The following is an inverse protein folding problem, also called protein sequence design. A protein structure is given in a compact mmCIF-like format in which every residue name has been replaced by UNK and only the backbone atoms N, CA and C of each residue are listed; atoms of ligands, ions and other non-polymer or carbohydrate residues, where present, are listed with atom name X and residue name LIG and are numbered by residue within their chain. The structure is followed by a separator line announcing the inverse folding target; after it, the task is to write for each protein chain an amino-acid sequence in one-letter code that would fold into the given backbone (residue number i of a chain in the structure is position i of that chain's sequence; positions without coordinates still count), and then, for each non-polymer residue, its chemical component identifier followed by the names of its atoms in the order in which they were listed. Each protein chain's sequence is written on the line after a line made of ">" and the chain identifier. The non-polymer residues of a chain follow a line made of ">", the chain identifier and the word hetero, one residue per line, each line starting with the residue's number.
data_IF_692078505317
#
_entry.id   IF_692078505317
#
_cell.length_a   1.000
_cell.length_b   1.000
_cell.length_c   1.000
_cell.angle_alpha   90.00
_cell.angle_beta   90.00
_cell.angle_gamma   90.00
#
_symmetry.space_group_name_H-M   'P 1'
#
loop_
_entity.id
_entity.type
_entity.pdbx_description
1 polymer ?
#
# COMPACT_ATOMS: atom_id res chain seq x y z
N UNK A 1 14.31 39.40 0.51
CA UNK A 1 15.40 38.15 0.17
C UNK A 1 15.56 37.19 1.16
N UNK A 2 16.36 37.42 1.46
CA UNK A 2 17.26 36.37 3.07
C UNK A 2 15.98 35.45 3.13
N UNK A 3 14.87 35.71 4.04
CA UNK A 3 13.92 35.16 4.35
C UNK A 3 12.83 34.07 3.33
N UNK A 4 12.79 34.21 2.15
CA UNK A 4 12.54 33.47 0.96
C UNK A 4 13.64 32.40 0.92
N UNK A 5 14.82 32.14 0.78
CA UNK A 5 16.22 31.80 0.97
C UNK A 5 15.99 30.77 2.10
N UNK A 6 15.64 31.35 3.10
CA UNK A 6 15.67 30.14 3.95
C UNK A 6 14.67 29.18 4.13
N UNK A 7 13.27 29.98 3.80
CA UNK A 7 12.05 29.00 3.52
C UNK A 7 12.41 27.77 2.69
N UNK A 8 12.87 28.48 1.14
CA UNK A 8 12.73 27.49 0.27
C UNK A 8 14.33 25.98 0.55
N UNK A 9 15.07 26.44 1.20
CA UNK A 9 15.99 25.64 1.96
C UNK A 9 14.96 24.16 2.74
N UNK A 10 14.33 25.17 3.90
CA UNK A 10 13.77 24.18 4.79
C UNK A 10 12.54 23.24 3.98
N UNK A 11 12.07 23.39 2.89
CA UNK A 11 11.31 22.73 2.18
C UNK A 11 12.31 21.54 1.07
N UNK A 12 13.15 22.03 1.12
CA UNK A 12 13.74 20.94 -0.07
C UNK A 12 15.06 19.89 0.80
N UNK A 13 15.20 20.24 2.33
CA UNK A 13 15.83 19.33 2.78
C UNK A 13 14.59 18.57 3.67
N UNK A 14 13.23 19.20 4.02
CA UNK A 14 12.69 17.93 4.42
C UNK A 14 11.48 16.91 3.60
N UNK A 15 12.06 17.04 2.16
CA UNK A 15 11.18 16.52 1.00
C UNK A 15 11.53 14.54 0.74
N UNK A 16 12.42 13.76 1.26
CA UNK A 16 12.96 12.97 0.87
C UNK A 16 13.41 12.12 2.27
N UNK A 17 12.14 11.32 2.83
CA UNK A 17 12.51 10.20 3.80
C UNK A 17 12.22 8.89 2.54
N UNK A 18 13.31 7.95 2.46
CA UNK A 18 13.08 6.88 1.42
C UNK A 18 12.53 6.07 2.73
N UNK A 19 11.22 5.95 2.36
CA UNK A 19 10.32 4.04 2.89
C UNK A 19 11.10 3.45 2.09
N UNK A 20 12.32 2.97 1.65
CA UNK A 20 12.70 2.05 1.11
C UNK A 20 12.37 0.83 2.19
N UNK A 21 11.80 -0.60 1.39
CA UNK A 21 11.58 -1.45 1.92
C UNK A 21 13.13 -1.84 2.92
N UNK A 22 13.20 -2.28 4.19
CA UNK A 22 14.33 -3.18 4.74
C UNK A 22 14.77 -3.91 3.71
N UNK A 23 16.06 -3.77 3.98
CA UNK A 23 17.30 -4.38 2.68
C UNK A 23 17.41 -5.91 3.48
N UNK A 24 17.07 -6.56 4.73
CA UNK A 24 16.67 -7.63 5.12
C UNK A 24 15.61 -8.09 5.59
N UNK A 25 14.66 -7.43 5.33
CA UNK A 25 13.18 -7.77 5.52
C UNK A 25 12.30 -8.53 4.99
N UNK A 26 12.23 -9.84 4.40
CA UNK A 26 10.99 -10.78 3.64
C UNK A 26 9.68 -10.05 4.30
N UNK A 27 8.93 -9.33 2.96
CA UNK A 27 7.61 -8.91 3.24
C UNK A 27 6.56 -9.91 3.25
N UNK A 28 5.61 -10.25 3.37
CA UNK A 28 4.60 -11.32 2.92
C UNK A 28 3.50 -10.21 2.78
N UNK A 29 2.82 -10.35 1.56
CA UNK A 29 1.78 -9.80 1.02
C UNK A 29 0.63 -10.33 0.75
N UNK A 30 -0.70 -10.35 0.72
CA UNK A 30 -1.76 -10.85 0.53
C UNK A 30 -2.14 -10.87 -1.06
N UNK A 31 -1.98 -11.31 -2.43
CA UNK A 31 -2.30 -10.95 -3.31
C UNK A 31 -3.84 -10.75 -3.96
N UNK A 32 -4.46 -9.58 -3.82
CA UNK A 32 -5.76 -9.05 -3.87
C UNK A 32 -6.50 -9.54 -2.77
N UNK A 33 -5.45 -9.69 -1.42
CA UNK A 33 -6.17 -10.30 -0.52
C UNK A 33 -5.51 -11.93 -0.65
N UNK A 34 -6.27 -12.55 -0.64
CA UNK A 34 -5.77 -14.24 -0.24
C UNK A 34 -5.41 -15.09 -1.30
N UNK A 35 -4.88 -14.36 -2.48
CA UNK A 35 -4.34 -14.75 -3.70
C UNK A 35 -5.32 -15.66 -4.32
N UNK A 36 -5.04 -15.67 -5.86
CA UNK A 36 -5.78 -16.09 -7.06
C UNK A 36 -5.75 -17.38 -7.21
N UNK A 37 -5.91 -18.38 -6.13
CA UNK A 37 -6.40 -19.93 -6.16
C UNK A 37 -7.22 -20.24 -6.04
N UNK A 38 -7.51 -21.17 -6.98
CA UNK A 38 -8.94 -22.31 -6.77
C UNK A 38 -9.71 -22.39 -6.01
N UNK A 39 -8.49 -22.71 -4.41
CA UNK A 39 -9.06 -22.48 -3.15
C UNK A 39 -9.35 -21.78 -2.43
N UNK A 40 -9.01 -20.32 -2.79
CA UNK A 40 -9.52 -19.24 -1.79
C UNK A 40 -11.33 -18.97 -1.18
N UNK A 41 -11.23 -19.05 -0.16
CA UNK A 41 -12.61 -18.97 0.09
C UNK A 41 -13.09 -18.01 -0.15
N UNK A 42 -12.93 -16.15 -0.35
CA UNK A 42 -13.12 -15.40 -0.46
C UNK A 42 -12.47 -14.67 -1.66
N UNK A 43 -13.83 -14.01 -2.67
CA UNK A 43 -13.21 -13.71 -4.25
C UNK A 43 -11.80 -12.15 -3.95
N UNK A 44 -10.71 -12.49 -4.69
CA UNK A 44 -9.59 -11.48 -4.75
C UNK A 44 -10.18 -10.17 -4.67
N UNK A 45 -9.58 -8.96 -4.59
CA UNK A 45 -10.23 -7.44 -4.55
C UNK A 45 -10.96 -7.23 -3.20
N UNK A 46 -11.85 -8.35 -2.65
CA UNK A 46 -12.51 -7.95 -1.29
C UNK A 46 -12.35 -7.66 -0.23
N UNK A 47 -12.94 -7.20 0.38
CA UNK A 47 -13.18 -6.92 2.12
C UNK A 47 -12.75 -7.90 2.67
N UNK A 48 -13.68 -9.43 2.65
CA UNK A 48 -13.88 -10.15 3.17
C UNK A 48 -12.38 -11.61 3.33
N UNK A 49 -11.45 -11.10 1.99
CA UNK A 49 -10.58 -11.73 1.38
C UNK A 49 -9.47 -11.35 2.24
N UNK A 50 -9.52 -9.77 2.34
CA UNK A 50 -8.52 -8.85 2.73
C UNK A 50 -8.53 -8.54 4.02
N UNK A 51 -9.58 -9.15 4.57
CA UNK A 51 -9.67 -9.18 5.99
C UNK A 51 -8.91 -10.58 6.54
N UNK A 52 -9.30 -11.70 6.21
CA UNK A 52 -8.60 -13.12 5.99
C UNK A 52 -7.46 -12.60 5.87
N UNK A 53 -6.50 -11.96 5.49
CA UNK A 53 -5.02 -11.96 5.05
C UNK A 53 -4.55 -11.47 6.26
N UNK A 54 -5.08 -10.01 6.69
CA UNK A 54 -4.54 -9.64 7.88
C UNK A 54 -5.13 -10.15 9.00
N UNK A 55 -5.75 -10.76 9.24
CA UNK A 55 -6.66 -11.19 10.67
C UNK A 55 -5.90 -13.12 11.13
N UNK A 56 -6.31 -13.17 9.90
CA UNK A 56 -6.20 -14.91 9.88
C UNK A 56 -4.64 -15.36 9.57
N UNK A 57 -4.20 -14.88 9.31
CA UNK A 57 -2.68 -15.41 8.08
C UNK A 57 -1.82 -14.01 8.89
N UNK A 58 -2.04 -13.12 9.34
CA UNK A 58 -0.91 -12.17 10.19
C UNK A 58 0.48 -11.97 9.08
N UNK A 59 -0.06 -11.08 7.58
CA UNK A 59 0.30 -10.89 6.66
C UNK A 59 1.34 -9.61 7.03
N UNK A 60 2.00 -9.07 6.38
CA UNK A 60 2.98 -7.83 6.59
C UNK A 60 1.92 -6.85 5.81
N UNK A 61 1.18 -6.95 5.08
CA UNK A 61 0.04 -6.58 4.32
C UNK A 61 -0.61 -6.98 3.08
N UNK A 62 -1.39 -6.62 2.48
CA UNK A 62 -2.17 -6.53 1.27
C UNK A 62 -1.41 -6.00 -0.21
N UNK A 63 -1.57 -6.84 -1.44
CA UNK A 63 -2.19 -6.09 -2.61
C UNK A 63 -3.58 -5.93 -3.10
N UNK A 64 -3.56 -5.00 -3.20
CA UNK A 64 -5.10 -4.24 -4.16
C UNK A 64 -4.77 -3.73 -5.27
N UNK A 65 -5.74 -4.26 -6.05
CA UNK A 65 -5.98 -3.78 -7.50
C UNK A 65 -7.04 -2.58 -7.59
N UNK A 66 -6.47 -1.46 -8.02
CA UNK A 66 -7.12 -0.37 -7.91
C UNK A 66 -7.68 0.12 -9.12
N UNK A 67 -9.21 0.80 -9.45
CA UNK A 67 -9.33 1.09 -10.64
C UNK A 67 -10.44 2.70 -10.43
N UNK A 68 -10.22 3.36 -11.91
CA UNK A 68 -11.61 4.55 -11.75
C UNK A 68 -12.59 3.80 -12.27
N UNK A 69 -13.88 4.44 -11.57
CA UNK A 69 -15.65 4.06 -12.09
C UNK A 69 -15.26 5.68 -12.95
N UNK A 70 -16.87 5.27 -13.76
CA UNK A 70 -17.04 6.46 -14.67
C UNK A 70 -17.01 7.91 -14.21
N UNK A 71 -17.64 8.18 -13.09
CA UNK A 71 -17.84 9.22 -12.29
C UNK A 71 -16.30 9.42 -11.37
N UNK A 72 -15.12 8.93 -11.84
CA UNK A 72 -14.06 9.24 -11.00
C UNK A 72 -13.65 8.94 -9.72
N UNK A 73 -14.71 8.06 -9.34
CA UNK A 73 -14.84 6.92 -8.20
C UNK A 73 -13.48 6.13 -7.99
N UNK A 74 -12.35 5.89 -6.79
CA UNK A 74 -11.90 4.71 -6.76
C UNK A 74 -12.18 3.60 -6.24
N UNK A 75 -12.05 2.70 -6.97
CA UNK A 75 -12.82 1.76 -6.03
C UNK A 75 -11.42 0.65 -6.39
#
# INVERSE_FOLDING_TARGET
>A
MRILFIVSVFILVGGCTTNNPLPNKVLLYGHGGGGFDNSALFPPNSVPAMKESLEKYRLDGIEVDVQFTQDTGLI
#
